data_IF_851890489580
#
_entry.id   IF_851890489580
#
_cell.length_a   1.000
_cell.length_b   1.000
_cell.length_c   1.000
_cell.angle_alpha   90.00
_cell.angle_beta   90.00
_cell.angle_gamma   90.00
#
_symmetry.space_group_name_H-M   'P 1'
#
loop_
_entity.id
_entity.type
_entity.pdbx_description
1 polymer ?
#
# COMPACT_ATOMS: atom_id res chain seq x y z
N UNK A 1 -4.34 17.93 -1.65
CA UNK A 1 -4.75 17.39 -0.16
C UNK A 1 -5.62 16.47 -0.26
N UNK A 2 -5.44 15.32 -0.51
CA UNK A 2 -6.87 14.51 -0.44
C UNK A 2 -7.59 14.37 0.46
N UNK A 3 -9.07 14.68 0.71
CA UNK A 3 -9.30 14.34 2.06
C UNK A 3 -9.47 13.01 2.44
N UNK A 4 -9.61 12.52 3.69
CA UNK A 4 -9.34 11.13 4.30
C UNK A 4 -10.32 9.94 4.03
N UNK A 5 -11.83 11.06 3.98
CA UNK A 5 -12.89 10.01 4.55
C UNK A 5 -13.15 9.13 4.23
N UNK A 6 -12.92 8.29 3.00
CA UNK A 6 -14.23 7.30 2.43
C UNK A 6 -13.09 6.29 1.98
N UNK A 7 -12.17 5.86 2.30
CA UNK A 7 -11.80 4.34 1.47
C UNK A 7 -11.78 3.28 2.54
N UNK A 8 -12.06 2.37 2.27
CA UNK A 8 -11.89 0.74 2.63
C UNK A 8 -11.09 0.25 1.54
N UNK A 9 -9.95 -0.39 1.65
CA UNK A 9 -8.86 -0.94 0.31
C UNK A 9 -8.62 -0.13 -0.66
N UNK A 10 -8.80 1.25 -0.28
CA UNK A 10 -8.09 2.18 -1.54
C UNK A 10 -9.48 2.24 -2.82
N UNK A 11 -10.82 2.37 -2.24
CA UNK A 11 -12.41 2.49 -3.09
C UNK A 11 -12.52 3.79 -2.14
N UNK A 12 -13.92 4.48 -3.20
CA UNK A 12 -14.31 5.88 -3.17
C UNK A 12 -15.69 5.43 -2.71
N UNK A 13 -15.80 6.10 -0.97
CA UNK A 13 -17.43 6.05 -1.01
C UNK A 13 -17.41 7.45 -0.91
N UNK A 14 -18.69 7.71 -1.05
CA UNK A 14 -19.16 9.04 -0.35
C UNK A 14 -19.64 9.95 1.21
N UNK A 15 -19.34 8.72 1.92
CA UNK A 15 -19.13 9.03 2.87
C UNK A 15 -18.21 7.74 4.04
N UNK A 16 -18.23 7.63 4.85
CA UNK A 16 -17.07 6.83 5.11
C UNK A 16 -18.06 5.44 5.90
N UNK A 17 -17.28 4.35 6.18
CA UNK A 17 -17.89 2.88 6.04
C UNK A 17 -18.75 2.99 7.67
N UNK A 18 -19.67 2.34 7.82
CA UNK A 18 -20.69 2.16 9.16
C UNK A 18 -19.49 1.25 9.83
N UNK A 19 -19.69 1.14 11.33
CA UNK A 19 -18.69 0.16 12.15
C UNK A 19 -18.66 -1.17 12.12
N UNK A 20 -20.33 -1.53 11.31
CA UNK A 20 -20.30 -2.70 11.12
C UNK A 20 -19.55 -3.32 10.36
N UNK A 21 -19.36 -2.60 8.91
CA UNK A 21 -18.38 -2.61 7.52
C UNK A 21 -17.32 -2.72 7.62
N UNK A 22 -16.87 -1.70 8.68
CA UNK A 22 -15.04 -1.68 9.32
C UNK A 22 -14.31 -2.45 9.99
N UNK A 23 -15.72 -3.28 11.10
CA UNK A 23 -15.17 -4.13 11.96
C UNK A 23 -15.20 -5.36 11.30
N UNK A 24 -16.06 -5.58 9.73
CA UNK A 24 -15.89 -7.14 9.62
C UNK A 24 -14.70 -6.83 8.52
N UNK A 25 -14.04 -5.39 7.77
CA UNK A 25 -13.29 -5.51 6.95
C UNK A 25 -12.26 -5.31 7.61
N UNK A 26 -11.76 -5.55 8.78
CA UNK A 26 -10.58 -5.82 9.67
C UNK A 26 -9.51 -7.12 9.06
N UNK A 27 -8.44 -6.69 9.20
CA UNK A 27 -7.58 -7.85 8.25
C UNK A 27 -7.31 -8.91 9.58
N UNK A 28 -7.05 -10.08 9.81
CA UNK A 28 -7.05 -10.64 11.15
C UNK A 28 -5.25 -10.87 10.85
N UNK A 29 -4.93 -10.95 11.90
CA UNK A 29 -3.52 -11.05 12.39
C UNK A 29 -2.95 -12.32 11.90
N UNK A 30 -3.66 -13.16 11.19
CA UNK A 30 -2.51 -14.73 10.74
C UNK A 30 -2.48 -14.03 9.16
N UNK A 31 -2.80 -12.96 8.55
CA UNK A 31 -2.44 -12.29 7.30
C UNK A 31 -0.99 -11.44 7.50
N UNK A 32 -0.21 -11.32 8.64
CA UNK A 32 0.86 -10.86 8.42
C UNK A 32 1.91 -11.77 8.41
N UNK A 33 1.82 -13.09 8.13
CA UNK A 33 2.96 -13.89 7.50
C UNK A 33 2.68 -13.39 5.91
N UNK A 34 1.98 -12.76 5.43
CA UNK A 34 2.26 -12.34 4.07
C UNK A 34 3.17 -11.12 3.74
N UNK A 35 3.80 -10.26 5.19
CA UNK A 35 4.06 -9.02 4.91
C UNK A 35 5.73 -9.44 4.41
N UNK A 36 6.15 -10.25 4.50
CA UNK A 36 7.53 -10.58 3.47
C UNK A 36 7.42 -10.73 1.50
N UNK A 37 6.06 -11.02 1.60
CA UNK A 37 5.62 -11.64 0.09
C UNK A 37 5.12 -9.71 -0.19
N UNK A 38 4.78 -9.17 0.49
CA UNK A 38 4.49 -7.73 0.47
C UNK A 38 5.47 -6.77 0.30
N UNK A 39 6.73 -6.96 0.96
CA UNK A 39 7.85 -6.52 0.90
C UNK A 39 8.40 -6.77 -0.22
N UNK A 40 8.89 -7.48 -0.71
CA UNK A 40 9.47 -8.22 -1.94
C UNK A 40 8.53 -8.04 -3.15
N UNK A 41 7.03 -7.58 -3.03
CA UNK A 41 6.58 -7.06 -4.30
C UNK A 41 6.98 -5.82 -4.17
N UNK A 42 6.77 -4.64 -3.32
CA UNK A 42 7.07 -3.66 -3.43
C UNK A 42 8.77 -3.04 -3.66
N UNK A 43 9.70 -3.95 -3.27
CA UNK A 43 10.81 -4.13 -4.05
C UNK A 43 10.88 -4.13 -5.64
N UNK A 44 10.45 -4.70 -5.54
CA UNK A 44 9.98 -5.37 -7.28
C UNK A 44 9.31 -3.98 -8.21
N UNK A 45 8.66 -3.75 -7.55
CA UNK A 45 7.86 -2.84 -7.98
C UNK A 45 8.85 -1.21 -8.03
N UNK A 46 9.13 -1.10 -7.16
CA UNK A 46 10.14 0.10 -7.15
C UNK A 46 11.26 0.13 -8.08
N UNK A 47 12.01 -0.96 -8.18
CA UNK A 47 12.96 -1.12 -9.52
C UNK A 47 11.90 -1.40 -11.07
N UNK A 48 10.67 -1.92 -10.98
CA UNK A 48 10.47 -1.77 -12.35
C UNK A 48 9.96 -0.59 -12.57
N UNK A 49 9.94 0.82 -11.72
CA UNK A 49 9.16 1.86 -11.70
C UNK A 49 10.61 2.81 -12.46
N UNK A 50 11.91 2.44 -11.73
CA UNK A 50 13.19 2.73 -12.19
C UNK A 50 13.27 2.64 -13.61
N UNK A 51 12.87 1.38 -13.80
CA UNK A 51 13.66 0.80 -15.41
C UNK A 51 12.74 0.90 -16.38
N UNK A 52 11.27 1.68 -15.84
CA UNK A 52 10.05 2.06 -16.62
C UNK A 52 10.43 4.00 -17.21
N UNK A 53 11.64 4.56 -16.20
CA UNK A 53 11.96 5.69 -16.38
C UNK A 53 11.44 6.82 -15.35
N UNK A 54 10.09 5.93 -14.24
CA UNK A 54 9.65 6.90 -13.35
C UNK A 54 9.98 7.03 -12.09
N UNK A 55 11.05 6.49 -12.10
CA UNK A 55 12.30 6.89 -10.61
C UNK A 55 13.29 7.06 -10.99
N UNK A 56 13.87 8.08 -10.38
CA UNK A 56 15.68 8.11 -10.53
C UNK A 56 16.03 6.74 -9.84
N UNK A 57 17.46 6.28 -9.97
CA UNK A 57 18.30 6.08 -8.94
C UNK A 57 18.02 6.34 -7.36
N UNK A 58 18.27 7.77 -7.28
CA UNK A 58 18.06 8.15 -5.79
C UNK A 58 17.02 7.84 -5.15
N UNK A 59 15.71 7.88 -6.10
CA UNK A 59 14.80 7.59 -5.84
C UNK A 59 14.32 6.15 -5.01
N UNK A 60 14.98 5.66 -6.31
CA UNK A 60 15.05 3.71 -5.71
C UNK A 60 15.72 3.59 -4.74
N UNK A 61 16.94 3.87 -4.79
CA UNK A 61 17.65 3.72 -3.68
C UNK A 61 17.09 3.80 -2.06
N UNK A 62 16.32 5.17 -2.30
CA UNK A 62 16.06 5.72 -1.03
C UNK A 62 14.55 4.59 -0.36
N UNK A 63 14.03 4.47 -1.67
CA UNK A 63 12.07 3.85 -1.10
C UNK A 63 12.95 1.99 -0.93
N UNK A 64 14.02 1.66 -1.57
CA UNK A 64 15.14 0.27 -1.38
C UNK A 64 15.12 0.21 0.46
N UNK A 65 15.98 1.21 0.71
CA UNK A 65 16.64 1.27 1.86
C UNK A 65 15.47 1.38 3.06
N UNK A 66 14.37 2.15 2.61
CA UNK A 66 13.42 2.39 3.79
C UNK A 66 12.53 1.11 4.15
N UNK A 67 12.69 0.30 2.49
CA UNK A 67 11.65 -1.15 2.62
C UNK A 67 12.57 -2.43 3.75
#
# INVERSE_FOLDING_TARGET
MSQTTDRLWGARFKSGPSEALAALSRCPERYFRLTPYDLAGSKAHARELQRAGLLSEEETSTMLDAL
#
